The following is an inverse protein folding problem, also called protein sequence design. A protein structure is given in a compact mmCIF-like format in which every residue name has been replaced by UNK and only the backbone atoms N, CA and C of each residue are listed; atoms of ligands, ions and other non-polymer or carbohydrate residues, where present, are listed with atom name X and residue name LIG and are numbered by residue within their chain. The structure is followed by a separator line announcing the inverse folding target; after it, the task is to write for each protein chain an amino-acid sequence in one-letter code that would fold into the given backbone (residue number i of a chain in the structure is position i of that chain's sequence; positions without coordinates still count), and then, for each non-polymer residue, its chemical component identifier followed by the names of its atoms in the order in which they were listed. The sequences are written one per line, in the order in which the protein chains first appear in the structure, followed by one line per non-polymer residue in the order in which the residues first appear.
data_IF_523940146693
#
_entry.id   IF_523940146693
#
_cell.length_a   1.000
_cell.length_b   1.000
_cell.length_c   1.000
_cell.angle_alpha   90.00
_cell.angle_beta   90.00
_cell.angle_gamma   90.00
#
_symmetry.space_group_name_H-M   'P 1'
#
loop_
_entity.id
_entity.type
_entity.pdbx_description
1 polymer ?
#
# COMPACT_ATOMS: atom_id res chain seq x y z
N UNK A 1 38.93 -9.15 -35.05
CA UNK A 1 38.34 -9.61 -34.18
C UNK A 1 38.30 -9.23 -32.83
N UNK A 2 37.36 -7.98 -32.87
CA UNK A 2 37.29 -7.38 -31.66
C UNK A 2 36.41 -6.59 -31.03
N UNK A 3 35.20 -6.82 -31.78
CA UNK A 3 34.12 -6.26 -31.46
C UNK A 3 33.02 -7.11 -30.36
N UNK A 4 33.64 -7.81 -29.50
CA UNK A 4 33.18 -8.89 -28.82
C UNK A 4 33.11 -8.42 -27.34
N UNK A 5 34.08 -7.40 -26.95
CA UNK A 5 34.16 -7.34 -25.23
C UNK A 5 33.92 -6.15 -24.80
N UNK A 6 33.42 -5.31 -25.72
CA UNK A 6 32.44 -4.18 -25.62
C UNK A 6 30.95 -4.41 -25.06
N UNK A 7 30.36 -5.28 -25.89
CA UNK A 7 28.98 -5.81 -25.15
C UNK A 7 28.45 -5.85 -23.56
N UNK A 8 30.25 -6.91 -23.01
CA UNK A 8 29.76 -7.09 -21.67
C UNK A 8 29.82 -6.23 -20.79
N UNK A 9 30.80 -5.10 -21.09
CA UNK A 9 31.18 -4.05 -20.22
C UNK A 9 29.68 -3.41 -19.71
N UNK A 10 28.56 -3.22 -21.04
CA UNK A 10 27.38 -2.42 -20.92
C UNK A 10 26.04 -3.18 -20.23
N UNK A 11 26.26 -4.49 -20.03
CA UNK A 11 25.01 -5.72 -19.41
C UNK A 11 25.48 -5.84 -17.77
N UNK A 12 26.61 -5.58 -17.40
CA UNK A 12 26.94 -5.91 -16.27
C UNK A 12 26.68 -4.66 -14.73
N UNK A 13 26.45 -3.45 -15.47
CA UNK A 13 25.68 -2.06 -14.34
C UNK A 13 24.30 -2.13 -14.16
N UNK A 14 23.46 -3.21 -15.41
CA UNK A 14 22.37 -3.03 -15.40
C UNK A 14 21.73 -3.92 -14.55
N UNK A 15 22.17 -4.82 -14.27
CA UNK A 15 21.67 -6.23 -13.37
C UNK A 15 21.66 -5.34 -11.58
N UNK A 16 22.89 -5.00 -11.14
CA UNK A 16 23.23 -4.67 -10.04
C UNK A 16 22.37 -3.25 -9.25
N UNK A 17 21.49 -2.79 -10.74
CA UNK A 17 20.55 -1.38 -10.11
C UNK A 17 18.95 -2.43 -9.68
N UNK A 18 18.46 -3.01 -10.21
CA UNK A 18 17.54 -4.11 -10.16
C UNK A 18 17.13 -4.54 -8.98
N UNK A 19 18.36 -5.46 -8.26
CA UNK A 19 18.12 -5.77 -6.66
C UNK A 19 17.88 -4.33 -5.54
N UNK A 20 18.60 -3.74 -5.78
CA UNK A 20 18.46 -2.20 -4.95
C UNK A 20 17.36 -2.11 -4.64
N UNK A 21 16.28 -1.69 -6.18
CA UNK A 21 15.03 -1.58 -6.20
C UNK A 21 14.24 -2.28 -5.42
N UNK A 22 14.36 -3.74 -5.64
CA UNK A 22 13.21 -4.69 -5.09
C UNK A 22 13.91 -4.79 -3.63
N UNK A 23 14.74 -4.59 -3.08
CA UNK A 23 14.91 -4.70 -1.73
C UNK A 23 14.47 -4.02 -0.92
N UNK A 24 13.88 -2.21 -1.72
CA UNK A 24 13.62 -1.63 -0.86
C UNK A 24 11.93 -1.64 -1.10
N UNK A 25 11.37 -2.20 -1.72
CA UNK A 25 10.22 -2.09 -2.20
C UNK A 25 9.83 -3.40 -0.97
N UNK A 26 10.62 -4.09 -0.99
CA UNK A 26 10.26 -5.76 -0.45
C UNK A 26 10.46 -5.22 1.78
N UNK A 27 11.55 -4.95 1.96
CA UNK A 27 11.44 -3.52 3.28
C UNK A 27 10.40 -3.07 3.51
N UNK A 28 9.50 -2.41 2.45
CA UNK A 28 9.06 -1.04 2.93
C UNK A 28 7.06 -2.38 3.11
N UNK A 29 6.98 -3.02 2.49
CA UNK A 29 6.18 -3.99 2.27
C UNK A 29 6.14 -4.97 3.81
N UNK A 30 7.16 -5.09 3.71
CA UNK A 30 7.69 -6.28 5.21
C UNK A 30 7.08 -4.96 6.54
N UNK A 31 7.98 -3.36 6.18
CA UNK A 31 7.76 -2.61 7.17
C UNK A 31 6.14 -2.05 7.59
N UNK A 32 5.56 -2.44 6.32
CA UNK A 32 4.13 -1.99 6.56
C UNK A 32 3.12 -2.74 7.19
N UNK A 33 3.42 -4.24 6.41
CA UNK A 33 2.54 -5.57 6.94
C UNK A 33 3.39 -5.76 8.86
N UNK A 34 4.04 -5.03 9.49
CA UNK A 34 4.23 -5.24 10.74
C UNK A 34 3.92 -4.14 11.83
N UNK A 35 3.22 -3.23 11.34
CA UNK A 35 2.55 -2.51 11.95
C UNK A 35 1.23 -1.93 11.69
N UNK A 36 0.58 -2.98 10.91
CA UNK A 36 -0.69 -3.28 10.37
C UNK A 36 -1.62 -3.96 11.27
N UNK A 37 -2.88 -3.48 11.86
CA UNK A 37 -3.18 -4.62 13.26
C UNK A 37 -4.82 -4.12 12.82
N UNK A 38 -5.34 -5.57 13.08
CA UNK A 38 -6.70 -5.06 13.12
C UNK A 38 -7.50 -5.09 11.36
N UNK A 39 -6.76 -5.85 10.74
CA UNK A 39 -7.43 -5.29 9.27
C UNK A 39 -8.82 -6.10 9.01
N UNK A 40 -9.51 -5.24 8.49
CA UNK A 40 -10.44 -5.88 7.97
C UNK A 40 -10.95 -5.08 6.39
N UNK A 41 -11.42 -6.19 5.74
CA UNK A 41 -11.89 -6.11 4.26
C UNK A 41 -13.42 -6.02 4.42
N UNK A 42 -14.11 -5.01 4.02
CA UNK A 42 -15.52 -4.92 3.44
C UNK A 42 -15.71 -5.30 1.67
N UNK A 43 -17.02 -6.18 1.47
CA UNK A 43 -17.68 -5.74 0.49
C UNK A 43 -18.31 -4.48 0.15
N UNK A 44 -17.74 -3.77 -0.65
CA UNK A 44 -18.32 -2.43 -1.16
C UNK A 44 -19.62 -2.68 -1.33
N UNK A 45 -20.63 -1.47 -1.28
CA UNK A 45 -22.14 -1.43 -1.61
C UNK A 45 -22.25 -1.93 -2.70
N UNK A 46 -24.01 -1.73 -2.79
CA UNK A 46 -24.55 -2.10 -4.19
C UNK A 46 -23.68 -1.58 -5.76
N UNK A 47 -22.83 -0.83 -5.83
CA UNK A 47 -22.15 -0.21 -6.70
C UNK A 47 -20.92 0.26 -6.58
N UNK A 48 -20.22 -0.78 -5.51
CA UNK A 48 -18.71 -0.83 -5.52
C UNK A 48 -18.28 0.66 -4.93
N UNK A 49 -19.55 1.24 -4.24
CA UNK A 49 -19.20 2.77 -3.21
C UNK A 49 -19.48 2.17 -1.76
N UNK A 50 -18.13 2.41 -0.95
CA UNK A 50 -18.51 2.68 0.35
C UNK A 50 -17.27 2.07 1.01
N UNK A 51 -17.22 1.25 2.76
CA UNK A 51 -15.39 1.18 3.13
C UNK A 51 -15.28 0.08 2.54
N UNK A 52 -14.24 -0.18 1.95
CA UNK A 52 -13.68 -1.10 1.32
C UNK A 52 -12.28 -2.04 2.31
N UNK A 53 -11.97 -1.17 3.19
CA UNK A 53 -10.88 -1.73 3.93
C UNK A 53 -10.39 -0.68 5.23
N UNK A 54 -10.14 -1.17 6.46
CA UNK A 54 -9.89 -0.70 7.64
C UNK A 54 -8.90 -1.52 8.18
N UNK A 55 -7.75 -0.87 9.23
CA UNK A 55 -6.75 -1.10 9.42
C UNK A 55 -6.31 -0.05 10.39
N UNK A 56 -5.24 -0.67 11.45
CA UNK A 56 -4.38 0.45 12.74
C UNK A 56 -3.17 -0.09 12.48
N UNK A 57 -2.80 1.24 12.55
CA UNK A 57 -1.31 1.64 12.47
C UNK A 57 -0.87 2.96 13.25
N UNK A 58 -0.14 3.00 13.84
CA UNK A 58 0.95 3.81 15.01
C UNK A 58 -0.50 4.76 15.85
N UNK A 59 -1.05 3.80 16.40
CA UNK A 59 -2.55 4.96 17.15
C UNK A 59 -3.73 5.01 16.52
N UNK A 60 -3.53 5.00 15.20
CA UNK A 60 -4.70 5.54 14.64
C UNK A 60 -5.38 4.25 13.94
N UNK A 61 -6.79 4.83 13.40
CA UNK A 61 -7.12 3.91 12.87
C UNK A 61 -7.63 4.25 11.24
N UNK A 62 -7.00 3.12 10.25
CA UNK A 62 -7.56 4.41 9.28
C UNK A 62 -8.50 3.81 8.24
N UNK A 63 -9.86 4.28 7.40
CA UNK A 63 -10.82 3.86 7.07
C UNK A 63 -10.65 4.13 5.80
N UNK A 64 -10.28 3.26 4.48
CA UNK A 64 -10.40 3.69 3.12
C UNK A 64 -11.65 3.14 2.58
N UNK A 65 -12.31 4.24 2.08
CA UNK A 65 -13.58 4.41 1.38
C UNK A 65 -13.17 4.56 0.01
N UNK A 66 -13.98 3.42 -0.70
CA UNK A 66 -14.52 3.51 -2.69
C UNK A 66 -15.31 4.53 -2.43
N UNK A 67 -15.62 5.81 -3.87
CA UNK A 67 -16.78 6.14 -4.32
C UNK A 67 -16.74 6.41 -5.75
N UNK A 68 -17.80 7.08 -5.96
CA UNK A 68 -18.15 7.34 -7.67
C UNK A 68 -16.62 7.57 -8.38
N UNK A 69 -16.54 8.39 -7.91
CA UNK A 69 -15.00 9.23 -8.33
C UNK A 69 -13.93 8.71 -8.21
N UNK A 70 -13.39 8.72 -6.66
CA UNK A 70 -12.25 7.70 -6.46
C UNK A 70 -12.05 7.34 -4.58
N UNK A 71 -10.97 6.47 -5.04
CA UNK A 71 -10.74 6.17 -3.27
C UNK A 71 -9.94 7.14 -2.18
N UNK A 72 -11.21 7.52 -1.37
CA UNK A 72 -10.59 8.48 -0.24
C UNK A 72 -10.17 7.56 1.48
N UNK A 73 -9.03 8.25 1.72
CA UNK A 73 -8.49 7.76 3.00
C UNK A 73 -8.63 8.28 4.09
N UNK A 74 -9.30 8.30 5.40
CA UNK A 74 -9.86 8.53 6.43
C UNK A 74 -9.18 8.34 7.66
N UNK A 75 -8.44 9.57 8.48
CA UNK A 75 -7.56 8.65 9.62
C UNK A 75 -8.51 9.15 10.55
N UNK A 76 -8.62 8.40 11.48
CA UNK A 76 -9.56 8.18 13.24
C UNK A 76 -8.71 8.19 14.12
N UNK A 77 -8.75 9.19 15.10
CA UNK A 77 -7.47 8.83 16.32
C UNK A 77 -8.10 7.62 17.47
N UNK A 78 -7.62 6.43 17.42
CA UNK A 78 -8.53 5.17 18.06
C UNK A 78 -9.24 5.36 19.51
N UNK A 79 -8.90 6.81 20.15
CA UNK A 79 -9.11 6.96 21.37
C UNK A 79 -10.50 7.45 21.49
N UNK A 80 -10.87 7.64 20.12
CA UNK A 80 -12.58 8.22 20.40
C UNK A 80 -13.24 7.58 19.39
N UNK A 81 -13.06 6.62 18.41
CA UNK A 81 -13.95 6.07 17.44
C UNK A 81 -12.99 4.36 17.27
N UNK A 82 -13.28 3.59 17.85
CA UNK A 82 -13.16 1.62 17.62
C UNK A 82 -13.36 1.15 15.96
N UNK A 83 -14.74 1.83 15.37
CA UNK A 83 -14.54 1.14 13.98
C UNK A 83 -15.05 2.36 12.83
N UNK A 84 -15.06 1.90 11.87
CA UNK A 84 -14.69 3.20 10.69
C UNK A 84 -16.51 2.77 10.22
N UNK A 85 -17.09 4.28 10.22
CA UNK A 85 -18.19 4.68 9.87
C UNK A 85 -18.80 3.86 8.37
N UNK A 86 -19.63 3.03 8.01
CA UNK A 86 -19.80 2.35 6.92
C UNK A 86 -19.61 3.42 5.42
N UNK A 87 -20.36 4.56 5.84
CA UNK A 87 -21.00 5.66 5.18
C UNK A 87 -19.49 7.18 5.35
N UNK A 88 -19.63 7.56 4.40
CA UNK A 88 -18.61 8.63 4.51
C UNK A 88 -19.50 9.60 4.69
N UNK A 89 -19.82 9.98 5.83
CA UNK A 89 -20.84 11.71 5.91
C UNK A 89 -19.82 12.27 5.87
N UNK A 90 -20.43 13.51 5.20
CA UNK A 90 -19.66 14.99 4.35
C UNK A 90 -19.77 16.04 5.17
#
# INVERSE_FOLDING_TARGET
MKLSIFFFLFLIPCICLSDKLFLNEKIQKNFEQKYIKNEKSFSSGSMGIGLVRSFETKGKKICIYNTVKEQIKKSLNLKLTLDCPLTLDN
#
